data_IF_452107851912
#
_entry.id   IF_452107851912
#
_cell.length_a   1.000
_cell.length_b   1.000
_cell.length_c   1.000
_cell.angle_alpha   90.00
_cell.angle_beta   90.00
_cell.angle_gamma   90.00
#
_symmetry.space_group_name_H-M   'P 1'
#
loop_
_entity.id
_entity.type
_entity.pdbx_description
1 polymer ?
#
# COMPACT_ATOMS: atom_id res chain seq x y z
N UNK A 1 26.92 15.54 -9.72
CA UNK A 1 26.08 15.01 -7.87
C UNK A 1 27.77 14.38 -7.86
N UNK A 2 27.86 14.73 -6.69
CA UNK A 2 28.89 13.34 -6.13
C UNK A 2 28.06 12.37 -5.79
N UNK A 3 29.18 11.42 -5.59
CA UNK A 3 28.71 9.42 -5.87
C UNK A 3 28.05 9.32 -4.38
N UNK A 4 28.26 10.18 -3.54
CA UNK A 4 27.42 9.70 -1.93
C UNK A 4 25.64 10.69 -2.49
N UNK A 5 25.33 11.47 -2.74
CA UNK A 5 24.44 12.31 -3.29
C UNK A 5 23.81 11.11 -4.20
N UNK A 6 24.32 10.92 -5.12
CA UNK A 6 23.72 9.68 -5.75
C UNK A 6 23.20 8.94 -5.40
N UNK A 7 24.17 8.16 -4.32
CA UNK A 7 23.17 6.66 -3.28
C UNK A 7 22.38 7.29 -2.56
N UNK A 8 22.24 8.08 -2.05
CA UNK A 8 21.09 8.91 -1.46
C UNK A 8 19.46 8.94 -1.83
N UNK A 9 19.76 9.48 -3.13
CA UNK A 9 19.11 9.41 -4.03
C UNK A 9 18.53 7.90 -4.59
N UNK A 10 19.29 7.49 -4.52
CA UNK A 10 19.02 6.09 -4.85
C UNK A 10 18.09 5.29 -4.00
N UNK A 11 18.69 4.90 -2.61
CA UNK A 11 18.32 4.67 -1.43
C UNK A 11 16.69 5.29 -1.00
N UNK A 12 16.34 6.42 -1.73
CA UNK A 12 15.07 7.19 -1.54
C UNK A 12 13.98 6.89 -2.53
N UNK A 13 14.68 6.80 -3.42
CA UNK A 13 13.85 5.95 -5.13
C UNK A 13 13.19 4.54 -4.28
N UNK A 14 14.25 3.35 -4.38
CA UNK A 14 14.10 2.23 -4.30
C UNK A 14 13.21 2.02 -3.06
N UNK A 15 13.36 3.08 -1.76
CA UNK A 15 12.17 2.68 -0.41
C UNK A 15 10.69 2.93 -0.98
N UNK A 16 10.72 4.46 -2.04
CA UNK A 16 9.54 4.58 -2.40
C UNK A 16 8.91 3.90 -3.29
N UNK A 17 9.73 2.83 -4.01
CA UNK A 17 9.39 2.03 -4.82
C UNK A 17 8.28 1.13 -4.14
N UNK A 18 9.29 0.13 -3.15
CA UNK A 18 8.73 -0.31 -1.67
C UNK A 18 7.75 -0.01 -0.70
N UNK A 19 6.92 1.52 -1.42
CA UNK A 19 5.79 1.91 -0.69
C UNK A 19 6.15 2.55 0.87
N UNK A 20 7.37 2.29 1.19
CA UNK A 20 7.60 2.95 2.29
C UNK A 20 7.38 4.55 2.30
N UNK A 21 7.06 4.73 3.43
CA UNK A 21 6.26 6.24 3.75
C UNK A 21 7.32 7.60 3.94
N UNK A 22 7.13 8.50 3.65
CA UNK A 22 8.61 9.75 3.66
C UNK A 22 9.15 10.17 4.80
N UNK A 23 7.86 10.05 5.84
CA UNK A 23 9.11 9.65 7.39
C UNK A 23 9.58 8.69 8.07
N UNK A 24 8.79 7.11 7.25
CA UNK A 24 10.24 5.75 7.12
C UNK A 24 11.18 6.43 6.76
N UNK A 25 11.02 6.76 5.35
CA UNK A 25 12.74 6.70 4.75
C UNK A 25 13.70 7.72 5.65
N UNK A 26 13.26 8.54 5.86
CA UNK A 26 13.74 9.80 6.82
C UNK A 26 14.42 9.32 8.00
N UNK A 27 13.81 8.09 9.08
CA UNK A 27 14.34 7.64 10.02
C UNK A 27 15.26 6.55 9.06
N UNK A 28 15.06 5.63 8.51
CA UNK A 28 15.93 4.92 7.41
C UNK A 28 17.36 5.13 7.37
N UNK A 29 17.34 6.56 6.70
CA UNK A 29 18.53 7.41 6.09
C UNK A 29 18.69 8.10 7.25
N UNK A 30 18.20 8.50 8.22
CA UNK A 30 19.48 9.02 9.80
C UNK A 30 19.87 7.80 10.27
N UNK A 31 19.43 6.78 10.13
CA UNK A 31 20.07 5.14 10.63
C UNK A 31 21.55 5.11 10.06
N UNK A 32 21.38 5.52 8.55
CA UNK A 32 23.10 4.82 7.89
C UNK A 32 23.56 6.28 7.85
N UNK A 33 23.04 7.32 8.35
CA UNK A 33 23.81 8.51 8.29
C UNK A 33 24.77 8.71 9.42
N UNK A 34 24.45 8.08 10.60
CA UNK A 34 24.98 8.01 12.07
C UNK A 34 25.75 6.84 11.80
N UNK A 35 25.90 6.20 10.81
CA UNK A 35 26.56 4.84 11.36
C UNK A 35 26.07 3.26 12.45
N UNK A 36 25.11 4.24 12.69
CA UNK A 36 24.44 3.32 14.34
C UNK A 36 23.72 2.40 14.07
N UNK A 37 23.18 2.02 12.81
CA UNK A 37 22.11 1.13 12.03
C UNK A 37 22.75 -0.21 12.78
N UNK A 38 21.72 -1.04 13.29
CA UNK A 38 21.89 -2.62 13.49
C UNK A 38 21.01 -3.22 12.62
N UNK A 39 21.51 -4.16 12.10
CA UNK A 39 20.74 -4.92 11.63
C UNK A 39 19.55 -5.44 11.97
N UNK A 40 19.41 -5.25 13.50
CA UNK A 40 17.85 -5.71 14.08
C UNK A 40 16.97 -4.48 14.73
N UNK A 41 17.78 -3.43 14.31
CA UNK A 41 16.65 -1.92 13.91
C UNK A 41 16.10 -1.96 12.77
N UNK A 42 16.89 -2.36 12.16
CA UNK A 42 16.64 -2.38 10.42
C UNK A 42 15.54 -3.10 10.09
N UNK A 43 15.61 -4.50 10.23
CA UNK A 43 14.62 -5.72 10.44
C UNK A 43 13.47 -5.39 11.13
N UNK A 44 13.32 -4.95 12.53
CA UNK A 44 12.33 -4.49 12.70
C UNK A 44 10.97 -3.22 12.55
N UNK A 45 12.08 -2.61 11.97
CA UNK A 45 10.97 -1.52 10.62
C UNK A 45 11.02 -2.25 9.72
N UNK A 46 11.21 -3.06 8.93
CA UNK A 46 11.37 -3.91 7.49
C UNK A 46 9.65 -5.07 8.03
N UNK A 47 9.67 -5.50 8.89
CA UNK A 47 8.85 -6.39 9.74
C UNK A 47 7.27 -5.66 9.81
N UNK A 48 7.46 -4.32 10.24
CA UNK A 48 5.98 -3.62 10.76
C UNK A 48 5.74 -3.32 9.37
N UNK A 49 6.52 -2.75 8.71
CA UNK A 49 6.09 -2.29 7.19
C UNK A 49 5.69 -3.50 6.17
N UNK A 50 6.45 -4.65 6.66
CA UNK A 50 6.01 -5.78 5.98
C UNK A 50 4.03 -5.92 6.61
N UNK A 51 3.75 -5.86 7.25
CA UNK A 51 2.85 -6.22 8.28
C UNK A 51 1.60 -5.45 7.52
N UNK A 52 1.94 -4.30 7.62
CA UNK A 52 0.88 -2.90 6.74
C UNK A 52 0.57 -3.45 5.53
N UNK A 53 1.76 -3.79 4.96
CA UNK A 53 1.62 -4.12 3.44
C UNK A 53 0.77 -5.42 3.02
N UNK A 54 0.96 -6.62 4.43
CA UNK A 54 -0.28 -7.75 3.88
C UNK A 54 -1.15 -7.35 4.14
N UNK A 55 -1.89 -6.56 5.33
CA UNK A 55 -2.88 -6.08 5.72
C UNK A 55 -3.92 -4.80 4.30
N UNK A 56 -2.90 -4.35 3.90
CA UNK A 56 -3.14 -3.53 2.49
C UNK A 56 -3.46 -4.25 1.70
N UNK A 57 -3.09 -5.58 0.99
CA UNK A 57 -3.31 -6.36 0.72
C UNK A 57 -4.57 -6.80 1.01
N UNK A 58 -4.79 -8.11 2.10
CA UNK A 58 -5.92 -8.43 1.91
C UNK A 58 -7.32 -7.30 1.92
N UNK A 59 -7.01 -6.32 2.09
CA UNK A 59 -8.46 -4.79 1.95
C UNK A 59 -8.71 -4.62 0.51
N UNK A 60 -7.40 -4.27 0.30
CA UNK A 60 -7.62 -4.78 -1.30
C UNK A 60 -8.00 -5.54 -2.45
N UNK A 61 -7.73 -6.77 -2.03
CA UNK A 61 -8.23 -8.16 -2.28
C UNK A 61 -9.93 -8.38 -2.07
N UNK A 62 -10.38 -7.31 -0.46
CA UNK A 62 -11.82 -7.79 -0.36
C UNK A 62 -12.10 -6.89 -1.22
N UNK A 63 -11.66 -5.54 -1.64
CA UNK A 63 -12.32 -4.19 -2.73
C UNK A 63 -12.51 -5.45 -3.80
N UNK A 64 -11.30 -5.79 -4.40
CA UNK A 64 -11.58 -6.73 -5.52
C UNK A 64 -12.71 -7.69 -5.36
N UNK A 65 -12.53 -8.46 -4.66
CA UNK A 65 -14.11 -9.71 -4.98
C UNK A 65 -15.37 -8.61 -4.89
N UNK A 66 -15.28 -7.72 -4.10
CA UNK A 66 -16.70 -6.85 -4.45
C UNK A 66 -17.01 -5.83 -5.43
N UNK A 67 -15.93 -5.82 -6.64
CA UNK A 67 -16.06 -4.80 -7.61
C UNK A 67 -16.35 -5.87 -8.62
N UNK A 68 -15.46 -7.35 -8.67
CA UNK A 68 -15.88 -8.22 -9.59
C UNK A 68 -16.75 -9.06 -9.74
N UNK A 69 -18.05 -8.64 -8.13
CA UNK A 69 -19.09 -9.99 -8.15
C UNK A 69 -19.92 -8.33 -8.76
N UNK A 70 -19.75 -7.13 -8.57
CA UNK A 70 -20.73 -6.33 -8.49
C UNK A 70 -20.73 -6.67 -10.56
N UNK A 71 -19.46 -6.60 -11.12
CA UNK A 71 -18.96 -6.43 -12.67
C UNK A 71 -19.95 -7.42 -13.29
N UNK A 72 -19.37 -8.57 -12.49
CA UNK A 72 -20.54 -9.36 -13.13
C UNK A 72 -21.58 -9.85 -13.42
N UNK A 73 -22.47 -8.92 -12.43
CA UNK A 73 -24.01 -9.11 -12.51
C UNK A 73 -24.32 -7.63 -13.42
N UNK A 74 -23.27 -6.90 -13.53
CA UNK A 74 -23.64 -5.76 -15.19
C UNK A 74 -23.89 -6.23 -16.18
N UNK A 75 -24.89 -6.31 -16.96
CA UNK A 75 -25.02 -6.44 -18.12
C UNK A 75 -24.57 -5.24 -19.33
N UNK A 76 -24.22 -4.23 -19.25
CA UNK A 76 -23.68 -3.04 -19.89
C UNK A 76 -25.19 -2.64 -20.93
N UNK A 77 -26.49 -3.01 -20.66
CA UNK A 77 -27.68 -2.78 -21.11
C UNK A 77 -27.94 -1.57 -20.81
N UNK A 78 -29.10 -1.11 -21.41
CA UNK A 78 -30.29 -0.16 -20.87
C UNK A 78 -31.02 -0.65 -19.58
N UNK A 79 -30.59 -0.57 -18.60
CA UNK A 79 -31.35 -1.13 -17.30
C UNK A 79 -31.77 0.02 -16.28
N UNK A 80 -33.01 0.09 -16.30
CA UNK A 80 -33.72 0.71 -15.15
C UNK A 80 -32.94 1.03 -13.29
N UNK A 81 -32.56 -0.57 -13.62
CA UNK A 81 -31.22 -0.89 -12.12
C UNK A 81 -30.08 -1.30 -12.39
N UNK A 82 -29.15 -0.26 -12.26
CA UNK A 82 -27.56 -0.80 -12.38
C UNK A 82 -27.16 -1.11 -11.16
N UNK A 83 -26.80 -3.02 -11.22
CA UNK A 83 -26.07 -3.17 -10.23
C UNK A 83 -24.88 -3.02 -9.47
N UNK A 84 -24.34 -1.90 -10.29
CA UNK A 84 -22.93 -1.28 -10.22
C UNK A 84 -23.23 -0.13 -9.11
N UNK A 85 -24.08 0.97 -9.36
CA UNK A 85 -24.44 1.88 -8.84
C UNK A 85 -25.40 1.63 -7.27
N UNK A 86 -26.49 0.35 -7.70
CA UNK A 86 -26.74 -0.36 -6.30
C UNK A 86 -25.45 -0.89 -5.21
N UNK A 87 -24.64 -1.01 -5.92
CA UNK A 87 -23.48 -1.50 -4.74
C UNK A 87 -22.91 -0.53 -3.74
N UNK A 88 -22.73 0.42 -4.67
CA UNK A 88 -22.06 2.20 -4.39
C UNK A 88 -23.26 2.10 -3.12
N UNK A 89 -24.90 2.95 -4.09
CA UNK A 89 -25.55 3.56 -2.93
C UNK A 89 -25.58 2.39 -1.57
N UNK A 90 -25.91 1.34 -1.41
CA UNK A 90 -26.35 0.30 -0.70
C UNK A 90 -24.65 -0.46 -0.23
N UNK A 91 -23.44 0.00 0.35
CA UNK A 91 -22.54 -0.36 0.41
C UNK A 91 -23.32 -1.18 1.56
N UNK A 92 -22.99 -2.52 1.27
CA UNK A 92 -23.13 -3.51 2.47
C UNK A 92 -22.78 -3.14 3.71
N UNK A 93 -23.35 -2.89 5.04
CA UNK A 93 -22.93 -2.86 6.11
C UNK A 93 -21.83 -3.88 6.59
N UNK A 94 -20.89 -3.73 6.80
CA UNK A 94 -19.91 -4.69 7.58
C UNK A 94 -20.53 -5.01 9.04
N UNK A 95 -20.99 -5.89 9.31
CA UNK A 95 -21.77 -6.48 10.37
C UNK A 95 -21.00 -7.22 11.09
N UNK A 96 -20.22 -7.79 11.70
CA UNK A 96 -18.89 -7.80 12.53
C UNK A 96 -17.53 -8.48 11.73
#
# INVERSE_FOLDING_TARGET
>A
YSPELVQRLQFILRARDLGYAMDEIRSLLSLTDTGAQTCAEVMARTELHLEDVRRRIADLQKIEVTLATTLARCTGDDVAECPILEALQFLPHQGN
#
